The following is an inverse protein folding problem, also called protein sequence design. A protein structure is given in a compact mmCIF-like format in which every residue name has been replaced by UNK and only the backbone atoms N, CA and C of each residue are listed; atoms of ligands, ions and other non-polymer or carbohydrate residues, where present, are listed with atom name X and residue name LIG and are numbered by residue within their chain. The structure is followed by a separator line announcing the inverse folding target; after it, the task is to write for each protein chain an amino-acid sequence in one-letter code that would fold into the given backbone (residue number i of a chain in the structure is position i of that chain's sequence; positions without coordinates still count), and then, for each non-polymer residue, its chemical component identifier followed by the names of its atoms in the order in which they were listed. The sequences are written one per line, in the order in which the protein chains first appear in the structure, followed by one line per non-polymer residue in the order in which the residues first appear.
data_IF_397724069008
#
_entry.id   IF_397724069008
#
_cell.length_a   1.000
_cell.length_b   1.000
_cell.length_c   1.000
_cell.angle_alpha   90.00
_cell.angle_beta   90.00
_cell.angle_gamma   90.00
#
_symmetry.space_group_name_H-M   'P 1'
#
loop_
_entity.id
_entity.type
_entity.pdbx_description
1 polymer ?
#
# COMPACT_ATOMS: atom_id res chain seq x y z
N UNK A 1 -20.50 1.75 -2.27
CA UNK A 1 -19.98 0.40 -1.45
C UNK A 1 -18.52 0.22 -0.83
N UNK A 2 -18.27 0.29 0.63
CA UNK A 2 -16.95 0.35 0.41
C UNK A 2 -16.22 -1.70 0.50
N UNK A 3 -15.39 -1.67 -0.30
CA UNK A 3 -14.95 -3.24 0.15
C UNK A 3 -14.57 -3.80 1.28
N UNK A 4 -15.35 -5.13 1.23
CA UNK A 4 -14.83 -6.31 2.49
C UNK A 4 -13.65 -5.64 3.17
N UNK A 5 -13.32 -5.71 4.60
CA UNK A 5 -12.34 -5.38 5.30
C UNK A 5 -11.20 -6.65 5.58
N UNK A 6 -9.94 -6.88 5.09
CA UNK A 6 -9.40 -8.31 5.04
C UNK A 6 -9.69 -8.87 6.47
N UNK A 7 -9.36 -9.84 6.52
CA UNK A 7 -8.95 -10.58 7.55
C UNK A 7 -7.92 -10.26 8.85
N UNK A 8 -8.48 -10.38 9.62
CA UNK A 8 -8.02 -9.77 10.76
C UNK A 8 -6.93 -11.17 11.16
N UNK A 9 -5.26 -11.10 11.56
CA UNK A 9 -4.54 -12.50 11.88
C UNK A 9 -5.47 -13.04 13.41
N UNK A 10 -5.28 -14.22 12.84
CA UNK A 10 -5.32 -14.97 14.09
C UNK A 10 -5.19 -15.13 15.46
N UNK A 11 -3.41 -14.91 15.02
CA UNK A 11 -2.57 -15.25 16.07
C UNK A 11 -1.32 -14.29 15.38
N UNK A 12 -0.49 -13.82 16.72
CA UNK A 12 0.60 -12.75 16.28
C UNK A 12 1.96 -13.22 16.78
N UNK A 13 2.12 -14.71 16.20
CA UNK A 13 2.76 -15.51 16.88
C UNK A 13 4.51 -15.16 15.07
N UNK A 14 4.82 -16.35 15.21
CA UNK A 14 5.79 -16.21 14.32
C UNK A 14 5.45 -16.60 12.92
N UNK A 15 4.29 -16.93 12.94
CA UNK A 15 3.03 -17.32 11.14
C UNK A 15 2.62 -16.23 10.50
N UNK A 16 3.09 -15.19 11.29
CA UNK A 16 2.93 -13.55 10.73
C UNK A 16 3.50 -13.91 9.26
N UNK A 17 2.78 -13.01 8.47
CA UNK A 17 3.78 -12.95 7.01
C UNK A 17 3.31 -11.51 6.62
N UNK A 18 3.88 -10.95 5.68
CA UNK A 18 3.52 -9.69 5.33
C UNK A 18 3.62 -9.81 3.84
N UNK A 19 2.58 -9.35 3.03
CA UNK A 19 2.44 -9.48 1.29
C UNK A 19 3.57 -8.53 0.87
N UNK A 20 4.67 -9.06 0.68
CA UNK A 20 5.41 -8.10 -0.67
C UNK A 20 5.14 -6.91 -1.29
N UNK A 21 3.92 -7.36 -2.02
CA UNK A 21 3.57 -6.26 -2.35
C UNK A 21 2.78 -5.34 -1.65
N UNK A 22 1.75 -5.52 -1.58
CA UNK A 22 0.86 -4.74 -0.35
C UNK A 22 0.76 -4.34 1.19
N UNK A 23 2.04 -5.03 1.34
CA UNK A 23 2.40 -4.64 2.94
C UNK A 23 1.15 -5.17 3.83
N UNK A 24 0.21 -6.06 3.10
CA UNK A 24 -1.22 -6.59 4.15
C UNK A 24 -0.08 -7.94 4.87
N UNK A 25 -0.64 -7.77 6.40
CA UNK A 25 -0.19 -8.82 7.08
C UNK A 25 -1.09 -9.79 7.36
N UNK A 26 -1.24 -11.19 7.26
CA UNK A 26 -1.66 -12.13 7.86
C UNK A 26 -1.30 -13.38 8.40
N UNK A 27 -1.63 -14.49 9.00
CA UNK A 27 -1.01 -15.99 8.92
C UNK A 27 -0.50 -16.64 7.34
N UNK A 28 0.16 -17.77 7.67
CA UNK A 28 0.55 -18.13 6.67
C UNK A 28 -0.63 -19.29 6.26
N UNK A 29 -1.27 -19.39 7.16
CA UNK A 29 -2.57 -20.24 6.80
C UNK A 29 -3.46 -19.70 6.23
N UNK A 30 -3.92 -18.21 6.49
CA UNK A 30 -4.94 -17.04 6.42
C UNK A 30 -4.68 -16.79 4.55
N UNK A 31 -2.98 -16.74 4.08
CA UNK A 31 -2.85 -16.42 2.65
C UNK A 31 -2.76 -17.71 2.21
N UNK A 32 -2.76 -18.61 2.93
CA UNK A 32 -3.07 -20.22 1.85
C UNK A 32 -4.76 -20.71 1.74
N UNK A 33 -5.20 -20.50 2.49
CA UNK A 33 -6.88 -20.39 2.37
C UNK A 33 -7.73 -19.37 1.32
N UNK A 34 -7.41 -18.19 1.69
CA UNK A 34 -8.04 -17.07 1.50
C UNK A 34 -7.48 -16.19 0.65
N UNK A 35 -6.38 -16.21 0.44
CA UNK A 35 -5.37 -15.47 -0.62
C UNK A 35 -5.19 -13.76 -0.01
N UNK A 36 -4.38 -13.29 -0.83
CA UNK A 36 -4.66 -11.78 -0.64
C UNK A 36 -5.71 -10.83 -1.08
N UNK A 37 -6.06 -10.22 -0.24
CA UNK A 37 -7.43 -9.18 -0.46
C UNK A 37 -6.86 -8.58 -1.63
N UNK A 38 -6.14 -7.60 -1.50
CA UNK A 38 -5.37 -6.67 -2.28
C UNK A 38 -4.79 -7.06 -3.23
N UNK A 39 -4.11 -8.50 -3.32
CA UNK A 39 -3.75 -9.20 -4.45
C UNK A 39 -3.86 -10.47 -4.95
N UNK A 40 -5.17 -10.29 -5.69
CA UNK A 40 -6.03 -11.43 -6.11
C UNK A 40 -5.20 -12.24 -6.67
N UNK A 41 -4.71 -11.55 -7.99
CA UNK A 41 -3.82 -11.97 -9.02
C UNK A 41 -2.60 -12.92 -8.63
N UNK A 42 -2.03 -12.95 -7.44
CA UNK A 42 -1.31 -13.61 -7.17
C UNK A 42 -1.73 -15.46 -6.96
N UNK A 43 -3.03 -15.82 -6.63
CA UNK A 43 -3.76 -16.97 -6.75
C UNK A 43 -3.01 -17.64 -5.44
N UNK A 44 -2.96 -17.24 -4.35
CA UNK A 44 -2.52 -18.23 -3.26
C UNK A 44 -3.32 -18.91 -2.50
N UNK A 45 -4.74 -18.87 -2.94
CA UNK A 45 -5.87 -19.81 -2.78
C UNK A 45 -5.61 -20.89 -3.63
N UNK A 46 -5.27 -21.06 -5.05
CA UNK A 46 -5.01 -21.90 -5.79
C UNK A 46 -3.59 -22.56 -5.58
N UNK A 47 -2.64 -21.69 -5.67
CA UNK A 47 -1.36 -21.98 -5.51
C UNK A 47 -0.24 -21.63 -4.03
N UNK A 48 -0.72 -22.82 -3.53
CA UNK A 48 -0.40 -22.53 -1.64
C UNK A 48 0.94 -22.31 -2.33
N UNK A 49 1.83 -22.67 -2.92
CA UNK A 49 3.58 -22.53 -2.86
C UNK A 49 3.79 -21.27 -3.04
N UNK A 50 2.66 -20.27 -3.76
CA UNK A 50 3.11 -19.08 -4.08
C UNK A 50 3.47 -18.00 -2.65
N UNK A 51 2.72 -18.87 -2.19
CA UNK A 51 2.54 -17.81 -0.61
C UNK A 51 4.31 -17.71 0.08
N UNK A 52 4.72 -18.62 -0.65
CA UNK A 52 6.11 -18.31 0.39
C UNK A 52 6.71 -16.87 -0.28
N UNK A 53 6.42 -17.33 -1.85
CA UNK A 53 7.46 -16.33 -3.00
C UNK A 53 6.72 -14.82 -2.96
N UNK A 54 5.89 -14.66 -2.33
CA UNK A 54 4.89 -13.63 -2.66
C UNK A 54 5.10 -12.60 -0.95
N UNK A 55 5.38 -13.41 -0.24
CA UNK A 55 4.86 -13.07 1.18
C UNK A 55 6.21 -13.57 2.58
N UNK A 56 6.94 -12.20 3.28
CA UNK A 56 7.78 -12.57 4.22
C UNK A 56 7.53 -12.55 5.57
N UNK A 57 7.95 -13.30 6.15
CA UNK A 57 8.11 -13.47 7.96
C UNK A 57 9.17 -12.04 8.02
N UNK A 58 10.11 -11.50 7.59
CA UNK A 58 10.65 -10.59 8.02
C UNK A 58 9.95 -8.82 7.71
N UNK A 59 9.43 -8.59 8.47
CA UNK A 59 8.95 -7.46 8.46
C UNK A 59 8.96 -6.66 9.83
N UNK A 60 8.61 -5.56 9.67
CA UNK A 60 8.62 -4.37 10.87
C UNK A 60 7.62 -3.62 11.17
N UNK A 61 6.91 -3.48 12.40
CA UNK A 61 5.45 -2.87 13.06
C UNK A 61 4.50 -3.61 11.84
N UNK A 62 3.34 -3.35 12.94
CA UNK A 62 2.18 -3.75 12.48
C UNK A 62 1.31 -2.40 12.80
N UNK A 63 0.27 -1.81 11.73
CA UNK A 63 -0.60 -0.69 11.75
C UNK A 63 -2.03 -1.10 11.12
N UNK A 64 -2.87 -1.20 12.12
CA UNK A 64 -4.04 -1.59 11.73
C UNK A 64 -4.94 -0.59 11.06
N UNK A 65 -5.61 -0.16 9.78
CA UNK A 65 -6.23 0.54 9.10
C UNK A 65 -7.29 0.54 8.96
N UNK A 66 -8.76 0.99 9.45
CA UNK A 66 -9.75 1.35 9.48
C UNK A 66 -10.68 1.35 7.91
N UNK A 67 -9.77 2.93 8.10
CA UNK A 67 -10.29 3.48 6.52
C UNK A 67 -8.94 3.99 5.90
N UNK A 68 -8.38 3.68 4.73
CA UNK A 68 -7.20 4.09 3.91
C UNK A 68 -7.93 4.78 3.16
N UNK A 69 -9.44 5.54 3.15
CA UNK A 69 -9.05 6.72 2.00
C UNK A 69 -9.24 7.61 3.27
N UNK A 70 -9.64 8.18 4.23
CA UNK A 70 -9.43 9.01 5.15
C UNK A 70 -7.84 9.17 6.31
N UNK A 71 -6.92 8.04 6.41
CA UNK A 71 -6.08 8.14 7.00
C UNK A 71 -4.86 8.35 6.52
N UNK A 72 -4.25 9.58 7.13
CA UNK A 72 -2.74 10.17 7.06
C UNK A 72 -1.79 8.94 6.66
N UNK A 73 -2.39 7.85 8.05
CA UNK A 73 -1.15 7.11 8.18
C UNK A 73 -1.07 6.16 6.48
N UNK A 74 -2.31 6.17 6.61
CA UNK A 74 -2.62 5.09 5.21
C UNK A 74 -2.26 5.87 3.73
N UNK A 75 -2.05 7.00 3.81
CA UNK A 75 -1.16 7.63 2.82
C UNK A 75 0.08 7.96 2.30
N UNK A 76 0.93 7.97 3.92
CA UNK A 76 2.07 7.83 4.12
C UNK A 76 2.91 6.82 3.98
N UNK A 77 2.49 5.79 3.97
CA UNK A 77 2.39 4.28 3.53
C UNK A 77 2.26 3.96 1.97
N UNK A 78 1.43 4.37 1.25
CA UNK A 78 0.91 4.77 -0.02
C UNK A 78 0.17 3.35 -0.08
N UNK A 79 -0.60 3.15 1.06
CA UNK A 79 -1.96 2.51 0.96
C UNK A 79 -3.20 2.98 0.68
N UNK A 80 -3.07 3.95 0.93
CA UNK A 80 -4.42 5.12 0.71
C UNK A 80 -4.98 5.62 -0.46
N UNK A 81 -6.13 5.92 -0.44
CA UNK A 81 -6.18 6.64 -1.89
C UNK A 81 -6.21 8.06 -2.03
N UNK A 82 -5.11 8.34 -3.39
CA UNK A 82 -5.16 9.91 -3.58
C UNK A 82 -5.97 10.07 -4.08
N UNK A 83 -6.57 11.38 -3.56
CA UNK A 83 -7.93 11.93 -3.73
C UNK A 83 -7.98 12.57 -5.08
N UNK A 84 -8.97 12.29 -5.92
CA UNK A 84 -9.20 12.23 -7.37
C UNK A 84 -9.68 13.63 -7.54
N UNK A 85 -9.30 14.58 -6.28
CA UNK A 85 -9.21 16.14 -6.79
C UNK A 85 -8.05 16.18 -6.99
N UNK A 86 -7.62 15.73 -8.37
CA UNK A 86 -6.49 16.25 -8.82
C UNK A 86 -6.43 17.59 -9.61
N UNK A 87 -6.96 18.60 -9.21
CA UNK A 87 -6.96 19.53 -9.43
C UNK A 87 -5.91 20.02 -8.08
N UNK A 88 -5.00 20.27 -8.04
CA UNK A 88 -3.85 20.67 -7.36
C UNK A 88 -3.29 22.40 -8.11
N UNK A 89 -4.00 23.24 -7.95
CA UNK A 89 -3.67 24.11 -8.59
C UNK A 89 -2.52 24.74 -8.42
N UNK A 90 -1.31 24.87 -9.34
CA UNK A 90 -0.14 26.07 -8.63
C UNK A 90 -0.20 27.04 -8.19
N UNK A 91 0.15 27.61 -7.71
CA UNK A 91 -0.13 29.34 -7.69
C UNK A 91 1.33 29.36 -7.15
N UNK A 92 1.73 30.42 -8.50
CA UNK A 92 2.86 31.02 -8.40
C UNK A 92 2.68 32.52 -7.30
N UNK A 93 3.87 32.32 -6.15
CA UNK A 93 4.07 33.41 -5.29
C UNK A 93 4.62 34.50 -5.52
N UNK A 94 4.51 35.45 -6.01
CA UNK A 94 6.11 36.50 -6.55
C UNK A 94 6.21 36.83 -5.38
N UNK A 95 5.93 36.84 -4.23
CA UNK A 95 6.87 37.61 -3.21
C UNK A 95 8.09 36.45 -2.55
N UNK A 96 7.95 34.85 -2.89
CA UNK A 96 9.23 33.99 -2.41
C UNK A 96 9.80 33.02 -3.31
N UNK A 97 9.20 34.11 -4.96
CA UNK A 97 9.90 32.88 -6.48
C UNK A 97 9.98 32.14 -6.33
N UNK A 98 8.27 31.32 -5.74
CA UNK A 98 8.07 29.94 -5.49
C UNK A 98 6.69 29.44 -5.89
N UNK A 99 6.45 28.31 -6.77
CA UNK A 99 5.31 27.54 -6.58
C UNK A 99 5.25 26.77 -5.20
N UNK A 100 3.96 27.18 -4.84
CA UNK A 100 3.39 26.37 -4.13
C UNK A 100 1.82 25.12 -4.48
N UNK A 101 1.84 24.18 -3.74
CA UNK A 101 0.66 23.37 -3.90
C UNK A 101 0.17 23.40 -2.69
N UNK A 102 -1.56 24.09 -2.71
CA UNK A 102 -2.83 23.87 -2.20
C UNK A 102 -3.04 22.93 -2.08
N UNK A 103 -3.62 22.28 -0.79
CA UNK A 103 -4.92 20.93 -0.47
C UNK A 103 -6.20 21.68 -0.89
N UNK A 104 -7.28 21.22 -1.68
CA UNK A 104 -8.46 21.74 -1.56
C UNK A 104 -9.00 21.49 -0.07
N UNK A 105 -9.28 22.65 0.31
CA UNK A 105 -9.58 22.48 1.86
C UNK A 105 -8.72 22.63 2.65
N UNK A 106 -7.14 22.64 2.60
CA UNK A 106 -6.59 23.28 3.62
C UNK A 106 -6.60 24.99 4.09
N UNK A 107 -5.49 24.78 5.19
CA UNK A 107 -5.40 26.36 5.70
C UNK A 107 -4.50 26.69 4.79
N UNK A 108 -3.54 28.20 4.61
CA UNK A 108 -2.51 28.46 3.98
C UNK A 108 -1.23 27.85 4.71
N UNK A 109 -1.63 27.28 5.28
CA UNK A 109 -0.07 27.29 6.33
C UNK A 109 0.27 25.76 6.09
N UNK A 110 -0.32 24.77 4.99
CA UNK A 110 0.24 23.60 4.86
C UNK A 110 0.94 23.28 3.43
N UNK A 111 1.98 24.12 3.38
CA UNK A 111 2.59 24.21 2.00
C UNK A 111 3.47 22.56 2.21
N UNK A 112 3.66 21.96 1.23
CA UNK A 112 4.57 20.64 1.26
C UNK A 112 5.38 21.07 -0.52
N UNK A 113 6.91 20.56 -1.05
CA UNK A 113 7.34 20.43 -1.21
C UNK A 113 6.82 18.98 -2.48
N UNK A 114 7.13 19.06 -3.68
CA UNK A 114 6.10 17.90 -4.60
C UNK A 114 7.08 17.42 -5.32
N UNK A 115 7.68 16.08 -5.12
CA UNK A 115 8.26 15.08 -6.54
C UNK A 115 7.67 13.72 -6.31
N UNK A 116 7.30 13.04 -7.76
CA UNK A 116 6.60 12.23 -7.81
C UNK A 116 4.77 12.45 -7.80
N UNK A 117 4.45 12.15 -8.92
CA UNK A 117 3.19 11.85 -9.29
C UNK A 117 3.14 10.66 -10.26
N UNK A 118 2.19 9.60 -9.33
CA UNK A 118 1.51 8.59 -10.29
C UNK A 118 0.90 8.31 -9.56
N UNK A 119 -0.36 8.34 -10.62
CA UNK A 119 -1.89 7.60 -10.38
C UNK A 119 -2.11 6.08 -9.93
N UNK A 120 -1.99 5.03 -8.54
CA UNK A 120 -2.33 3.98 -8.36
C UNK A 120 -3.68 4.15 -8.17
N UNK A 121 -4.77 3.35 -8.52
CA UNK A 121 -6.04 3.52 -7.99
C UNK A 121 -6.43 2.41 -7.56
N UNK A 122 -5.34 1.63 -6.80
CA UNK A 122 -6.00 0.15 -5.66
C UNK A 122 -6.45 1.00 -4.51
N UNK A 123 -7.83 0.12 -4.26
CA UNK A 123 -8.18 0.29 -3.49
C UNK A 123 -7.82 -0.46 -2.37
N UNK A 124 -6.89 -0.36 -1.56
CA UNK A 124 -6.54 -1.22 -0.26
C UNK A 124 -7.83 -1.52 0.64
N UNK A 125 -7.77 -2.65 1.06
CA UNK A 125 -9.21 -2.27 1.80
C UNK A 125 -8.54 -2.74 3.42
N UNK A 126 -9.61 -2.02 4.15
CA UNK A 126 -9.11 -1.83 5.46
C UNK A 126 -8.99 -3.46 6.12
N UNK A 127 -7.48 -3.24 6.95
CA UNK A 127 -6.98 -4.83 7.65
C UNK A 127 -5.83 -3.93 8.37
N UNK A 128 -4.91 -5.43 8.63
CA UNK A 128 -3.29 -4.93 9.21
C UNK A 128 -2.60 -4.76 8.27
N UNK A 129 -1.65 -4.09 8.31
CA UNK A 129 -0.97 -3.79 7.16
C UNK A 129 0.78 -4.07 8.29
N UNK A 130 2.10 -3.71 7.26
CA UNK A 130 3.06 -3.93 7.91
C UNK A 130 3.70 -2.06 7.83
N UNK A 131 4.63 -1.71 8.44
CA UNK A 131 5.18 -0.28 7.78
C UNK A 131 6.08 -0.51 6.98
N UNK A 132 7.39 -1.73 6.79
CA UNK A 132 8.09 -2.22 5.87
C UNK A 132 8.43 -3.64 5.57
N UNK A 133 8.88 -3.96 4.64
CA UNK A 133 9.44 -5.22 4.33
C UNK A 133 10.89 -5.33 3.96
N UNK A 134 11.55 -6.35 4.84
CA UNK A 134 12.81 -5.86 3.99
C UNK A 134 13.11 -6.57 3.10
N UNK A 135 12.72 -7.15 2.14
CA UNK A 135 12.81 -8.05 0.96
C UNK A 135 12.07 -7.52 -0.18
N UNK A 136 12.63 -7.67 -1.69
CA UNK A 136 12.05 -7.59 -2.87
C UNK A 136 11.09 -8.89 -3.29
N UNK A 137 10.06 -8.31 -3.77
CA UNK A 137 9.14 -9.77 -4.82
C UNK A 137 9.74 -9.96 -5.82
N UNK A 138 10.00 -11.25 -6.02
CA UNK A 138 10.30 -11.56 -7.22
C UNK A 138 10.57 -11.21 -8.49
N UNK A 139 11.37 -11.39 -9.42
CA UNK A 139 11.25 -10.76 -10.68
C UNK A 139 9.83 -11.04 -11.43
N UNK A 140 9.74 -12.66 -11.62
CA UNK A 140 9.07 -13.20 -12.24
C UNK A 140 7.21 -12.46 -11.77
N UNK A 141 7.47 -12.56 -10.33
CA UNK A 141 6.13 -12.05 -9.58
C UNK A 141 6.31 -10.46 -10.15
N UNK A 142 7.36 -9.75 -10.01
CA UNK A 142 7.20 -8.10 -10.85
C UNK A 142 6.42 -7.94 -12.10
N UNK A 143 7.18 -8.94 -13.14
CA UNK A 143 6.60 -8.86 -14.53
C UNK A 143 4.88 -9.10 -13.88
N UNK A 144 4.33 -10.24 -13.39
CA UNK A 144 2.97 -10.55 -13.09
C UNK A 144 2.12 -9.29 -12.67
N UNK A 145 2.60 -8.62 -11.45
CA UNK A 145 1.96 -7.07 -11.58
C UNK A 145 2.11 -6.36 -12.70
N UNK A 146 3.28 -6.36 -13.42
CA UNK A 146 3.20 -5.23 -14.53
C UNK A 146 1.78 -5.93 -15.72
N UNK A 147 1.94 -7.30 -16.06
CA UNK A 147 0.60 -7.51 -17.22
C UNK A 147 -0.33 -7.23 -16.06
N UNK A 148 -0.57 -7.26 -14.52
CA UNK A 148 -2.30 -7.04 -14.04
C UNK A 148 -2.24 -5.58 -14.12
N UNK A 149 -1.53 -4.93 -14.86
CA UNK A 149 -1.05 -3.45 -14.41
C UNK A 149 -1.26 -2.27 -13.02
N UNK A 150 -0.58 -3.53 -12.07
CA UNK A 150 -0.50 -2.93 -10.45
C UNK A 150 1.07 -2.36 -10.68
N UNK A 151 1.10 -1.08 -10.01
CA UNK A 151 2.58 -0.45 -9.82
C UNK A 151 3.40 -1.27 -9.08
N UNK A 152 4.31 -2.09 -9.09
CA UNK A 152 4.94 -2.75 -7.86
C UNK A 152 6.20 -1.10 -7.22
N UNK A 153 6.79 -1.40 -6.09
CA UNK A 153 7.63 -0.10 -5.87
C UNK A 153 8.34 -1.16 -4.91
N UNK A 154 9.21 -1.60 -4.98
CA UNK A 154 10.48 -2.36 -3.91
C UNK A 154 10.92 -1.25 -2.76
N UNK A 155 10.81 -2.36 -1.84
CA UNK A 155 11.99 -1.30 -0.83
C UNK A 155 12.96 -1.09 -1.17
N UNK A 156 12.92 0.43 -0.35
CA UNK A 156 14.09 1.08 -0.07
C UNK A 156 15.38 0.13 0.24
N UNK A 157 16.13 0.06 -0.08
CA UNK A 157 17.48 -0.57 0.09
C UNK A 157 18.35 0.10 1.18
N UNK A 158 18.25 -0.23 2.74
CA UNK A 158 18.72 0.36 3.59
C UNK A 158 20.25 -0.17 3.70
#
# INVERSE_FOLDING_TARGET
MGSAPAQIPTSFGHELRACLRCRLVKTYDQFRESGCENCPFFKMDEDHERVVDCTTPNFNGIISVMDPSRSWAARWLRIGFKDSCGRTRLFFIPSLNTYKVRRCGGRISDWFNVLFWISDSGRFVPGCYTLAVSEALPEDLQNLCEDERVQYIPPKRV
#
